data_IF_255885035482
#
_entry.id   IF_255885035482
#
_cell.length_a   1.000
_cell.length_b   1.000
_cell.length_c   1.000
_cell.angle_alpha   90.00
_cell.angle_beta   90.00
_cell.angle_gamma   90.00
#
_symmetry.space_group_name_H-M   'P 1'
#
loop_
_entity.id
_entity.type
_entity.pdbx_description
1 polymer ?
#
# COMPACT_ATOMS: atom_id res chain seq x y z
N UNK A 1 -3.83 -2.54 20.62
CA UNK A 1 -4.25 -1.42 19.70
C UNK A 1 -5.64 -1.82 18.91
N UNK A 2 -6.52 -0.75 18.82
CA UNK A 2 -7.96 -0.84 18.10
C UNK A 2 -7.48 -0.87 16.53
N UNK A 3 -7.69 -1.64 15.24
CA UNK A 3 -7.45 -2.07 14.22
C UNK A 3 -8.15 -0.45 13.38
N UNK A 4 -7.07 0.40 12.74
CA UNK A 4 -7.99 1.31 11.24
C UNK A 4 -8.15 0.39 10.10
N UNK A 5 -9.50 1.10 9.40
CA UNK A 5 -9.97 1.17 8.33
C UNK A 5 -8.96 2.12 7.38
N UNK A 6 -8.50 1.75 6.54
CA UNK A 6 -7.15 2.38 5.93
C UNK A 6 -7.68 2.42 4.03
N UNK A 7 -7.57 3.24 3.39
CA UNK A 7 -7.47 3.47 2.36
C UNK A 7 -6.62 4.19 1.53
N UNK A 8 -5.68 3.34 1.10
CA UNK A 8 -4.19 3.39 0.50
C UNK A 8 -4.76 3.98 -1.17
N UNK A 9 -4.01 5.38 -1.36
CA UNK A 9 -4.05 5.32 -3.02
C UNK A 9 -2.76 5.84 -3.60
N UNK A 10 -2.40 4.82 -4.25
CA UNK A 10 -1.05 4.76 -5.17
C UNK A 10 -0.84 6.00 -6.23
N UNK A 11 0.19 5.25 -6.82
CA UNK A 11 1.07 6.70 -7.83
C UNK A 11 0.16 6.72 -9.29
N UNK A 12 -0.05 7.74 -9.48
CA UNK A 12 -1.18 7.73 -11.04
C UNK A 12 -0.27 7.16 -12.25
N UNK A 13 1.05 6.66 -12.10
CA UNK A 13 2.00 6.76 -13.20
C UNK A 13 1.70 5.43 -13.96
N UNK A 14 0.60 3.83 -13.39
CA UNK A 14 0.22 3.38 -14.28
C UNK A 14 -0.20 2.29 -12.99
N UNK A 15 -0.24 0.81 -13.35
CA UNK A 15 -0.99 -0.62 -13.09
C UNK A 15 0.55 -0.44 -11.86
N UNK A 16 0.80 -0.99 -10.49
CA UNK A 16 1.66 -1.30 -9.67
C UNK A 16 1.86 -2.67 -10.63
N UNK A 17 3.17 -3.57 -10.88
CA UNK A 17 3.87 -4.33 -10.80
C UNK A 17 4.49 -4.21 -12.47
N UNK A 18 4.43 -2.77 -12.47
CA UNK A 18 4.87 -2.36 -14.30
C UNK A 18 5.87 -1.75 -13.76
N UNK A 19 6.67 -1.09 -12.92
CA UNK A 19 7.93 -0.60 -12.32
C UNK A 19 8.06 0.65 -13.04
N UNK A 20 6.67 1.23 -13.55
CA UNK A 20 6.25 2.68 -13.99
C UNK A 20 6.17 4.20 -12.76
N UNK A 21 6.09 2.93 -11.49
CA UNK A 21 5.88 3.84 -9.79
C UNK A 21 7.24 3.45 -9.86
N UNK A 22 8.15 2.74 -10.28
CA UNK A 22 9.58 2.85 -9.60
C UNK A 22 9.89 2.62 -8.13
N UNK A 23 10.45 3.27 -7.46
CA UNK A 23 10.65 3.06 -6.07
C UNK A 23 9.13 2.71 -4.71
N UNK A 24 8.38 3.84 -5.42
CA UNK A 24 6.85 4.09 -4.97
C UNK A 24 6.62 2.34 -4.57
N UNK A 25 6.41 1.68 -5.87
CA UNK A 25 5.50 0.23 -5.59
C UNK A 25 6.25 -0.73 -4.45
N UNK A 26 7.53 -0.89 -4.79
CA UNK A 26 8.10 -1.36 -3.49
C UNK A 26 8.09 -0.81 -2.09
N UNK A 27 7.83 0.41 -2.00
CA UNK A 27 7.71 1.32 -0.15
C UNK A 27 6.29 0.79 -0.15
N UNK A 28 5.48 1.15 -1.02
CA UNK A 28 3.96 0.48 -0.99
C UNK A 28 3.64 -0.86 -0.26
N UNK A 29 4.38 -1.77 -0.84
CA UNK A 29 4.04 -3.03 -0.39
C UNK A 29 4.85 -3.38 1.03
N UNK A 30 5.77 -3.08 1.48
CA UNK A 30 6.38 -2.78 2.94
C UNK A 30 5.26 -2.02 3.32
N UNK A 31 4.89 -0.86 3.18
CA UNK A 31 4.12 -0.69 3.94
C UNK A 31 2.75 -1.00 4.46
N UNK A 32 2.25 -1.60 3.31
CA UNK A 32 1.28 -2.27 3.39
C UNK A 32 1.43 -3.95 4.13
N UNK A 33 2.02 -4.57 3.82
CA UNK A 33 2.64 -5.65 5.01
C UNK A 33 2.65 -5.41 6.14
N UNK A 34 3.44 -4.31 6.74
CA UNK A 34 3.30 -3.76 8.10
C UNK A 34 2.23 -3.43 8.42
N UNK A 35 1.69 -2.26 7.75
CA UNK A 35 0.17 -2.05 8.47
C UNK A 35 -1.06 -3.24 9.02
N UNK A 36 -0.60 -4.23 7.86
CA UNK A 36 -1.30 -5.64 7.86
C UNK A 36 -1.43 -6.35 9.18
N UNK A 37 0.31 -6.65 8.82
CA UNK A 37 0.63 -7.41 10.56
C UNK A 37 0.61 -6.43 11.97
N UNK A 38 0.18 -5.21 11.65
CA UNK A 38 -0.39 -4.37 12.70
C UNK A 38 -1.86 -4.39 13.18
N UNK A 39 -2.62 -5.30 12.71
CA UNK A 39 -3.84 -5.22 12.50
C UNK A 39 -5.06 -4.12 11.88
N UNK A 40 -4.33 -3.43 11.09
CA UNK A 40 -5.31 -2.47 10.15
C UNK A 40 -6.03 -3.50 8.90
N UNK A 41 -6.90 -2.57 8.76
CA UNK A 41 -7.55 -3.34 7.51
C UNK A 41 -7.07 -2.60 6.33
N UNK A 42 -7.11 -3.01 5.22
CA UNK A 42 -6.23 -2.05 3.79
C UNK A 42 -7.34 -1.88 3.07
N UNK A 43 -7.80 -0.92 1.99
CA UNK A 43 -8.19 -1.10 1.02
C UNK A 43 -7.03 -0.35 -0.36
N UNK A 44 -6.84 -0.87 -1.48
CA UNK A 44 -5.84 -0.17 -2.00
C UNK A 44 -6.48 0.48 -3.66
N UNK A 45 -6.31 1.43 -3.98
CA UNK A 45 -6.80 2.29 -5.38
C UNK A 45 -5.60 2.47 -6.07
#
# INVERSE_FOLDING_TARGET
MAGLKLLVVSTPMGPLGQGLGGGVELTLEAVLESLHRRGHALSLV
#
